data_IF_208834396142
#
_entry.id   IF_208834396142
#
_cell.length_a   1.000
_cell.length_b   1.000
_cell.length_c   1.000
_cell.angle_alpha   90.00
_cell.angle_beta   90.00
_cell.angle_gamma   90.00
#
_symmetry.space_group_name_H-M   'P 1'
#
loop_
_entity.id
_entity.type
_entity.pdbx_description
1 polymer ?
#
# COMPACT_ATOMS: atom_id res chain seq x y z
N UNK A 1 79.12 24.75 -22.65
CA UNK A 1 78.81 26.12 -21.77
C UNK A 1 78.01 25.35 -20.49
N UNK A 2 78.61 24.79 -19.42
CA UNK A 2 79.34 25.25 -18.20
C UNK A 2 77.81 25.53 -17.37
N UNK A 3 78.03 24.74 -16.14
CA UNK A 3 77.95 25.20 -15.11
C UNK A 3 76.99 25.81 -14.06
N UNK A 4 76.36 25.70 -12.83
CA UNK A 4 77.27 24.65 -11.64
C UNK A 4 75.76 24.09 -10.67
N UNK A 5 76.06 23.65 -10.09
CA UNK A 5 75.83 23.01 -9.09
C UNK A 5 75.51 24.02 -7.83
N UNK A 6 75.00 23.88 -6.55
CA UNK A 6 74.93 23.84 -5.13
C UNK A 6 74.03 23.09 -4.81
N UNK A 7 74.68 21.96 -4.20
CA UNK A 7 73.99 21.74 -2.78
C UNK A 7 74.32 22.08 -1.01
N UNK A 8 74.09 22.21 -0.25
CA UNK A 8 74.36 22.03 1.11
C UNK A 8 73.46 20.91 1.69
N UNK A 9 73.24 19.82 2.09
CA UNK A 9 74.10 19.19 3.27
C UNK A 9 73.72 19.99 4.87
N UNK A 10 73.70 18.69 5.03
CA UNK A 10 73.17 17.99 6.63
C UNK A 10 73.64 18.30 7.83
N UNK A 11 73.29 18.43 8.60
CA UNK A 11 73.80 18.30 10.07
C UNK A 11 74.04 19.39 11.39
N UNK A 12 73.51 19.10 12.41
CA UNK A 12 73.72 19.60 13.56
C UNK A 12 72.57 20.75 13.90
N UNK A 13 71.87 20.52 15.46
CA UNK A 13 72.52 20.52 16.30
C UNK A 13 71.19 20.22 17.71
N UNK A 14 71.94 18.90 18.68
CA UNK A 14 71.03 18.94 19.76
C UNK A 14 71.09 20.00 20.62
N UNK A 15 70.47 20.45 21.56
CA UNK A 15 70.96 19.88 22.91
C UNK A 15 69.51 20.89 23.64
N UNK A 16 69.01 20.43 24.73
CA UNK A 16 68.01 21.49 25.40
C UNK A 16 66.58 21.42 26.31
N UNK A 17 66.74 20.19 27.68
CA UNK A 17 65.81 19.81 28.32
C UNK A 17 64.88 21.02 28.72
N UNK A 18 63.79 20.21 29.33
CA UNK A 18 63.15 20.05 30.51
C UNK A 18 61.78 20.18 30.73
N UNK A 19 60.81 19.40 30.88
CA UNK A 19 59.62 19.45 31.54
C UNK A 19 58.36 19.87 31.46
N UNK A 20 57.12 19.70 30.78
CA UNK A 20 56.06 20.37 31.12
C UNK A 20 54.92 19.64 30.77
N UNK A 21 54.58 18.42 31.46
CA UNK A 21 53.34 17.24 31.89
C UNK A 21 52.35 18.41 31.17
N UNK A 22 51.84 19.06 30.25
CA UNK A 22 50.21 19.60 30.01
C UNK A 22 49.61 17.84 29.35
N UNK A 23 48.58 17.28 29.67
CA UNK A 23 47.68 16.05 29.65
C UNK A 23 46.74 16.90 28.32
N UNK A 24 47.33 16.91 27.35
CA UNK A 24 46.47 17.08 26.14
C UNK A 24 45.59 16.22 26.26
N UNK A 25 44.01 15.84 26.56
CA UNK A 25 43.31 15.12 26.15
C UNK A 25 42.46 15.11 24.83
N UNK A 26 43.54 14.53 24.14
CA UNK A 26 43.06 14.58 22.45
C UNK A 26 41.86 13.78 22.97
N UNK A 27 40.50 14.53 22.60
CA UNK A 27 39.35 14.12 22.29
C UNK A 27 39.41 13.21 20.62
N UNK A 28 38.86 11.95 20.67
CA UNK A 28 38.91 11.49 19.67
C UNK A 28 37.78 11.99 18.67
N UNK A 29 38.11 12.52 17.63
CA UNK A 29 36.89 13.18 16.70
C UNK A 29 35.80 12.26 16.67
N UNK A 30 34.99 12.82 17.53
CA UNK A 30 33.31 12.27 17.64
C UNK A 30 33.44 12.15 15.47
N UNK A 31 33.24 10.67 14.95
CA UNK A 31 32.92 10.82 13.82
C UNK A 31 31.04 10.89 13.94
N UNK A 32 30.61 12.27 13.80
CA UNK A 32 29.17 13.09 13.55
C UNK A 32 29.02 12.08 12.13
N UNK A 33 28.31 10.59 12.30
CA UNK A 33 27.83 10.24 11.25
C UNK A 33 27.24 11.26 10.75
N UNK A 34 27.67 11.54 9.56
CA UNK A 34 27.08 12.41 8.63
C UNK A 34 25.40 11.64 8.54
N UNK A 35 24.25 12.35 9.14
CA UNK A 35 22.52 11.66 9.22
C UNK A 35 22.42 11.90 7.23
N UNK A 36 22.57 10.79 7.03
CA UNK A 36 21.71 10.91 5.45
C UNK A 36 21.05 12.40 5.23
N UNK A 37 21.45 13.30 4.50
CA UNK A 37 20.32 13.86 4.27
C UNK A 37 19.19 13.56 3.23
N UNK A 38 18.80 12.44 3.15
CA UNK A 38 18.42 12.26 2.07
C UNK A 38 17.32 10.65 2.40
N UNK A 39 16.35 10.15 2.66
CA UNK A 39 15.61 9.06 2.93
C UNK A 39 15.32 8.47 1.24
N UNK A 40 15.93 7.43 0.95
CA UNK A 40 15.27 6.56 -0.38
C UNK A 40 14.53 5.65 -0.24
N UNK A 41 13.07 5.91 -1.12
CA UNK A 41 11.78 5.78 -0.54
C UNK A 41 11.33 5.01 -1.60
N UNK A 42 10.96 3.51 -2.39
CA UNK A 42 10.76 2.59 -2.99
C UNK A 42 9.02 2.93 -2.55
N UNK A 43 8.24 2.32 -4.42
CA UNK A 43 6.61 2.35 -4.09
C UNK A 43 6.01 2.10 -5.90
N UNK A 44 4.81 2.36 -5.52
CA UNK A 44 4.52 2.29 -6.82
C UNK A 44 3.94 3.64 -7.45
N UNK A 45 4.79 3.54 -8.82
CA UNK A 45 4.41 4.83 -10.10
C UNK A 45 3.36 5.84 -9.37
N UNK A 46 2.44 5.05 -9.52
CA UNK A 46 1.08 5.96 -9.45
C UNK A 46 0.97 7.03 -8.04
N UNK A 47 2.12 6.50 -7.17
CA UNK A 47 2.26 7.36 -5.42
C UNK A 47 3.05 9.01 -6.38
N UNK A 48 3.57 8.64 -6.98
CA UNK A 48 4.62 9.70 -7.29
C UNK A 48 3.94 11.60 -6.71
N UNK A 49 2.94 11.70 -7.47
CA UNK A 49 2.23 13.18 -7.55
C UNK A 49 2.29 13.39 -6.06
N UNK A 50 1.30 12.36 -4.99
CA UNK A 50 1.32 13.03 -3.86
C UNK A 50 2.33 12.51 -2.39
N UNK A 51 3.18 11.50 -3.30
CA UNK A 51 5.22 11.27 -2.58
C UNK A 51 5.63 12.41 -2.51
N UNK A 52 5.64 13.29 -3.87
CA UNK A 52 6.82 13.92 -3.87
C UNK A 52 6.33 15.57 -3.60
N UNK A 53 4.81 15.49 -3.68
CA UNK A 53 4.21 16.81 -2.50
C UNK A 53 3.74 16.59 -1.65
N UNK A 54 2.59 16.38 -1.02
CA UNK A 54 2.38 16.12 0.26
C UNK A 54 3.19 15.84 1.26
N UNK A 55 3.32 14.22 0.91
CA UNK A 55 4.49 13.89 2.24
C UNK A 55 5.56 14.41 1.88
N UNK A 56 6.79 14.81 1.18
CA UNK A 56 7.95 14.74 1.13
C UNK A 56 7.93 16.21 1.74
N UNK A 57 6.94 17.38 1.45
CA UNK A 57 7.01 19.00 2.05
C UNK A 57 6.49 18.50 3.62
N UNK A 58 5.60 17.84 3.94
CA UNK A 58 5.59 17.50 4.94
C UNK A 58 6.95 16.79 6.06
N UNK A 59 7.48 15.83 5.47
CA UNK A 59 8.53 15.25 5.92
C UNK A 59 9.86 15.74 6.00
N UNK A 60 10.43 16.74 4.67
CA UNK A 60 11.17 17.54 4.61
C UNK A 60 11.30 18.87 5.68
N UNK A 61 10.20 19.84 5.68
CA UNK A 61 9.94 20.73 6.91
C UNK A 61 10.25 20.35 7.91
N UNK A 62 9.39 19.29 8.51
CA UNK A 62 9.94 18.46 9.74
C UNK A 62 11.62 18.30 10.22
N UNK A 63 11.68 17.10 9.55
CA UNK A 63 12.71 16.52 9.52
C UNK A 63 14.11 17.32 9.09
N UNK A 64 14.06 17.29 8.32
CA UNK A 64 15.23 18.62 7.47
C UNK A 64 15.97 17.48 6.52
N UNK A 65 15.18 16.34 6.21
CA UNK A 65 15.93 15.07 5.58
C UNK A 65 14.66 14.91 4.27
N UNK A 66 15.23 14.56 2.67
CA UNK A 66 14.86 14.90 1.77
C UNK A 66 14.55 13.64 1.36
N UNK A 67 12.97 13.48 0.87
CA UNK A 67 12.42 11.90 0.46
C UNK A 67 13.39 12.05 -1.43
N UNK A 68 13.94 10.89 -1.47
CA UNK A 68 13.94 10.51 -3.04
C UNK A 68 12.95 9.51 -3.07
N UNK A 69 12.29 9.84 -3.83
CA UNK A 69 11.16 8.75 -4.37
C UNK A 69 11.42 7.97 -5.69
N UNK A 70 11.29 6.85 -5.29
CA UNK A 70 11.27 5.51 -6.69
C UNK A 70 10.37 5.00 -6.98
N UNK A 71 9.44 5.18 -7.86
CA UNK A 71 8.10 4.68 -8.25
C UNK A 71 8.39 3.61 -9.25
N UNK A 72 7.99 2.84 -8.36
CA UNK A 72 8.37 0.94 -9.75
C UNK A 72 6.96 0.35 -9.37
N UNK A 73 7.06 -1.01 -9.33
CA UNK A 73 5.67 -1.83 -8.88
C UNK A 73 6.36 -2.59 -7.46
N UNK A 74 5.71 -3.25 -6.94
CA UNK A 74 5.76 -3.91 -5.84
C UNK A 74 7.11 -5.34 -5.68
N UNK A 75 7.16 -6.03 -7.33
CA UNK A 75 7.87 -7.14 -7.69
C UNK A 75 9.21 -6.44 -7.36
N UNK A 76 9.56 -5.11 -8.26
CA UNK A 76 10.41 -4.44 -9.13
C UNK A 76 10.99 -3.76 -7.86
N UNK A 77 10.27 -3.74 -6.54
CA UNK A 77 10.91 -2.83 -5.36
C UNK A 77 11.29 -4.29 -4.38
N UNK A 78 10.44 -5.45 -4.55
CA UNK A 78 10.86 -6.70 -4.14
C UNK A 78 12.76 -6.77 -4.68
N UNK A 79 12.73 -7.31 -5.76
CA UNK A 79 13.90 -7.73 -6.61
C UNK A 79 15.09 -6.33 -6.22
N UNK A 80 14.83 -5.39 -6.23
CA UNK A 80 15.97 -4.32 -5.63
C UNK A 80 16.63 -4.51 -4.33
N UNK A 81 15.40 -5.04 -3.22
CA UNK A 81 15.85 -5.52 -1.89
C UNK A 81 16.55 -6.70 -2.02
N UNK A 82 16.70 -7.45 -2.67
CA UNK A 82 16.86 -8.55 -3.35
C UNK A 82 18.57 -8.57 -3.48
N UNK A 83 18.74 -7.80 -4.45
CA UNK A 83 19.89 -7.53 -5.45
C UNK A 83 21.03 -6.85 -4.60
N UNK A 84 20.36 -6.16 -3.64
CA UNK A 84 20.85 -5.16 -2.27
C UNK A 84 21.30 -5.26 -1.72
N UNK A 85 21.13 -7.03 -1.00
CA UNK A 85 20.52 -7.70 0.25
C UNK A 85 22.21 -7.18 1.20
N UNK A 86 22.84 -7.16 0.68
CA UNK A 86 24.21 -6.88 1.60
C UNK A 86 24.75 -5.70 1.87
N UNK A 87 23.75 -4.74 1.19
CA UNK A 87 24.03 -3.41 1.04
C UNK A 87 23.13 -2.51 0.70
N UNK A 88 22.17 -2.83 1.22
CA UNK A 88 20.85 -1.79 1.13
C UNK A 88 20.83 -0.44 0.95
N UNK A 89 20.20 0.27 -0.14
CA UNK A 89 19.85 1.34 -0.40
C UNK A 89 18.71 2.06 -0.24
N UNK A 90 17.73 1.52 -0.39
CA UNK A 90 16.26 1.89 0.00
C UNK A 90 16.43 2.01 1.46
N UNK A 91 15.51 2.71 2.06
CA UNK A 91 14.92 2.89 3.45
C UNK A 91 13.66 2.42 3.68
N UNK A 92 12.71 2.33 3.34
CA UNK A 92 11.52 2.37 3.37
C UNK A 92 10.47 2.12 1.98
N UNK A 93 9.75 0.79 1.74
CA UNK A 93 9.35 0.51 0.76
C UNK A 93 7.57 0.42 0.91
N UNK A 94 7.23 0.92 0.00
CA UNK A 94 5.66 1.06 -0.01
C UNK A 94 4.95 -0.55 -1.20
N UNK A 95 4.54 -1.33 -0.74
CA UNK A 95 4.29 -2.47 -1.18
C UNK A 95 2.77 -2.97 -1.06
N UNK A 96 2.53 -4.25 -1.97
CA UNK A 96 1.29 -4.76 -1.51
C UNK A 96 1.72 -6.27 -0.86
N UNK A 97 0.70 -6.52 -0.02
CA UNK A 97 0.37 -7.29 1.25
C UNK A 97 1.29 -8.42 0.69
N UNK A 98 0.76 -9.54 -0.46
CA UNK A 98 1.28 -10.23 -1.09
C UNK A 98 2.61 -10.46 -0.89
N UNK A 99 3.38 -9.14 -1.61
CA UNK A 99 4.95 -9.11 -1.82
C UNK A 99 5.79 -8.58 -0.49
N UNK A 100 5.07 -8.13 0.45
CA UNK A 100 5.72 -8.05 1.70
C UNK A 100 5.68 -9.38 2.22
N UNK A 101 4.60 -10.54 2.26
CA UNK A 101 4.99 -11.90 2.76
C UNK A 101 6.41 -12.92 2.15
N UNK A 102 6.48 -12.08 0.56
CA UNK A 102 7.52 -12.65 -0.11
C UNK A 102 9.09 -12.04 0.64
N UNK A 103 8.82 -10.66 0.69
CA UNK A 103 10.42 -9.94 1.62
C UNK A 103 10.32 -10.58 2.67
N UNK A 104 9.25 -10.65 3.92
CA UNK A 104 9.64 -11.41 4.96
C UNK A 104 10.22 -12.54 5.13
N UNK A 105 9.99 -13.62 4.17
CA UNK A 105 10.02 -14.71 3.78
C UNK A 105 11.92 -15.07 3.59
N UNK A 106 12.32 -14.10 2.81
CA UNK A 106 13.37 -13.29 2.94
C UNK A 106 14.37 -12.87 3.66
N UNK A 107 14.01 -12.45 4.72
CA UNK A 107 14.45 -11.62 5.85
C UNK A 107 15.08 -10.57 5.50
N UNK A 108 13.74 -9.37 4.12
CA UNK A 108 14.33 -8.23 3.72
C UNK A 108 13.94 -7.47 4.86
N UNK A 109 13.06 -7.69 5.46
CA UNK A 109 12.34 -6.58 6.39
C UNK A 109 12.96 -6.67 7.92
N UNK A 110 12.88 -5.38 8.26
CA UNK A 110 13.23 -4.74 9.93
C UNK A 110 11.67 -4.89 10.45
N UNK A 111 11.85 -5.03 12.02
CA UNK A 111 10.30 -5.55 12.61
C UNK A 111 9.71 -3.73 13.16
N UNK A 112 8.68 -3.23 12.57
CA UNK A 112 8.41 -1.99 13.65
C UNK A 112 7.78 -2.43 15.25
N UNK A 113 8.31 -1.50 15.54
CA UNK A 113 7.53 -1.35 17.11
C UNK A 113 7.13 -0.33 17.76
N UNK A 114 6.50 -0.30 18.46
CA UNK A 114 5.80 0.99 19.48
C UNK A 114 6.63 1.96 19.88
N UNK A 115 7.97 1.28 20.24
CA UNK A 115 8.58 2.26 20.60
C UNK A 115 9.81 3.34 19.51
N UNK A 116 9.66 2.66 18.51
CA UNK A 116 10.15 2.86 16.88
C UNK A 116 9.20 4.06 15.96
N UNK A 117 7.92 3.21 16.03
CA UNK A 117 6.72 3.72 15.46
C UNK A 117 5.49 3.65 16.23
N UNK A 118 5.28 4.70 16.98
CA UNK A 118 4.18 4.67 17.69
C UNK A 118 2.95 4.74 17.52
N UNK A 119 2.45 5.46 15.98
CA UNK A 119 0.96 5.50 15.22
C UNK A 119 0.83 3.98 15.26
N UNK A 120 1.73 2.49 14.95
CA UNK A 120 1.70 1.55 14.78
C UNK A 120 0.70 1.07 15.85
N UNK A 121 0.42 1.73 17.31
CA UNK A 121 -0.54 0.86 18.15
C UNK A 121 -2.24 1.86 18.27
N UNK A 122 -2.14 2.76 16.87
CA UNK A 122 -3.46 3.20 16.77
C UNK A 122 -4.06 2.88 15.70
N UNK A 123 -3.42 1.69 14.84
CA UNK A 123 -4.38 1.19 13.75
C UNK A 123 -5.06 0.26 13.84
N UNK A 124 -5.94 0.51 12.67
CA UNK A 124 -7.07 -0.38 12.83
C UNK A 124 -6.85 -2.16 12.93
N UNK A 125 -7.78 -3.02 14.08
CA UNK A 125 -7.35 -4.33 13.84
C UNK A 125 -7.28 -4.90 12.11
N UNK A 126 -5.87 -5.95 12.34
CA UNK A 126 -6.06 -6.60 11.12
C UNK A 126 -5.00 -5.77 10.09
N UNK A 127 -4.26 -4.40 10.32
CA UNK A 127 -3.64 -3.81 9.44
C UNK A 127 -1.88 -3.74 9.78
N UNK A 128 -1.82 -4.40 11.30
CA UNK A 128 -0.36 -4.88 11.37
C UNK A 128 -0.22 -6.34 11.21
N UNK A 129 0.63 -6.71 10.09
CA UNK A 129 0.89 -7.98 9.91
C UNK A 129 2.57 -8.58 10.18
N UNK A 130 2.13 -9.82 10.40
CA UNK A 130 3.29 -10.89 10.89
C UNK A 130 4.14 -10.31 11.86
N UNK A 131 3.34 -9.94 13.12
CA UNK A 131 4.13 -9.46 14.34
C UNK A 131 4.91 -7.74 14.04
N UNK A 132 4.41 -6.87 13.20
CA UNK A 132 4.87 -5.72 12.96
C UNK A 132 5.85 -5.74 11.63
N UNK A 133 6.01 -7.05 10.79
CA UNK A 133 6.93 -7.03 9.39
C UNK A 133 6.59 -5.69 8.66
N UNK A 134 4.89 -5.20 8.35
CA UNK A 134 4.56 -4.10 8.14
C UNK A 134 3.25 -3.88 8.37
N UNK A 135 2.92 -2.60 7.89
CA UNK A 135 1.61 -2.28 8.81
C UNK A 135 1.28 -1.61 7.16
N UNK A 136 -0.40 -1.55 7.43
CA UNK A 136 -0.95 -0.88 6.17
C UNK A 136 -1.10 0.57 6.60
N UNK A 137 -1.22 1.48 5.59
CA UNK A 137 -1.46 3.10 5.77
C UNK A 137 -2.85 3.52 5.00
N UNK A 138 -2.66 4.26 4.06
CA UNK A 138 -4.21 4.48 3.03
C UNK A 138 -4.51 2.85 2.33
N UNK A 139 -5.54 2.65 2.61
CA UNK A 139 -6.02 1.51 1.60
C UNK A 139 -7.13 2.13 0.80
N UNK A 140 -6.80 1.44 -0.57
CA UNK A 140 -7.69 1.56 -1.52
C UNK A 140 -9.52 0.89 -0.98
N UNK A 141 -10.68 1.25 -1.01
CA UNK A 141 -11.47 0.29 -0.35
C UNK A 141 -11.93 0.10 -2.12
N UNK A 142 -13.07 -1.00 -1.73
CA UNK A 142 -13.73 -2.17 -2.62
C UNK A 142 -15.43 -1.32 -2.06
N UNK A 143 -16.36 -1.02 -3.03
CA UNK A 143 -17.32 -0.64 -3.06
C UNK A 143 -18.25 -1.54 -4.18
N UNK A 144 -19.06 -0.76 -4.24
CA UNK A 144 -20.10 -1.16 -5.59
C UNK A 144 -20.25 0.29 -6.14
N UNK A 145 -19.79 0.45 -7.16
CA UNK A 145 -19.88 1.71 -8.75
C UNK A 145 -21.13 1.22 -9.59
N UNK A 146 -21.73 2.46 -9.03
CA UNK A 146 -22.87 2.36 -10.18
C UNK A 146 -23.48 3.89 -11.33
N UNK A 147 -24.10 3.40 -12.04
CA UNK A 147 -24.68 4.77 -12.72
C UNK A 147 -25.88 5.33 -11.80
N UNK A 148 -25.55 6.70 -11.87
CA UNK A 148 -26.53 7.79 -10.90
C UNK A 148 -27.88 7.86 -12.23
N UNK A 149 -27.63 7.44 -13.61
CA UNK A 149 -29.31 7.38 -14.03
C UNK A 149 -30.09 6.32 -13.87
N UNK A 150 -29.09 5.02 -14.35
CA UNK A 150 -29.70 3.93 -14.15
C UNK A 150 -30.09 3.50 -12.90
N UNK A 151 -29.39 4.05 -11.90
CA UNK A 151 -30.09 3.95 -10.11
C UNK A 151 -29.85 4.92 -9.70
N UNK A 152 -30.87 5.69 -9.29
CA UNK A 152 -31.16 6.86 -8.35
C UNK A 152 -31.23 6.84 -7.29
N UNK A 153 -31.34 5.91 -6.92
CA UNK A 153 -31.48 5.65 -5.37
C UNK A 153 -30.07 4.71 -4.56
N UNK A 154 -29.39 4.64 -5.98
CA UNK A 154 -27.93 3.99 -5.24
C UNK A 154 -28.01 2.38 -5.59
N UNK A 155 -26.77 2.13 -4.77
CA UNK A 155 -26.71 0.47 -4.63
C UNK A 155 -26.31 -0.02 -3.08
N UNK A 156 -27.38 0.04 -2.46
CA UNK A 156 -27.32 -0.16 -0.53
C UNK A 156 -26.84 -1.49 -0.38
N UNK A 157 -26.98 -2.75 -0.85
CA UNK A 157 -26.27 -4.21 -0.43
C UNK A 157 -25.72 -4.68 -1.47
N UNK A 158 -24.16 -5.43 -1.27
CA UNK A 158 -23.80 -6.84 -2.06
C UNK A 158 -24.93 -7.66 -2.29
N UNK A 159 -26.03 -8.45 -1.39
CA UNK A 159 -26.73 -8.85 -2.13
C UNK A 159 -27.90 -8.80 -3.06
N UNK A 160 -27.92 -7.11 -3.39
CA UNK A 160 -29.10 -6.62 -4.41
C UNK A 160 -28.47 -6.92 -5.73
N UNK A 161 -27.13 -7.16 -5.89
CA UNK A 161 -26.42 -7.73 -7.20
C UNK A 161 -27.02 -9.31 -7.38
N UNK A 162 -27.79 -9.87 -6.55
CA UNK A 162 -28.59 -11.49 -7.33
C UNK A 162 -30.13 -10.89 -7.75
N UNK A 163 -30.56 -9.70 -7.38
CA UNK A 163 -31.84 -9.60 -7.71
C UNK A 163 -32.32 -9.46 -9.08
N UNK A 164 -33.14 -9.75 -9.86
CA UNK A 164 -33.42 -10.56 -11.25
C UNK A 164 -33.97 -9.16 -11.93
N UNK A 165 -33.87 -7.89 -11.10
CA UNK A 165 -34.28 -6.90 -12.05
C UNK A 165 -32.89 -6.43 -12.48
N UNK A 166 -31.72 -7.02 -12.51
CA UNK A 166 -30.39 -6.35 -12.69
C UNK A 166 -29.90 -7.44 -13.85
N UNK A 167 -30.95 -8.28 -14.55
CA UNK A 167 -30.83 -9.13 -15.98
C UNK A 167 -30.02 -8.65 -16.94
N UNK A 168 -28.50 -8.78 -17.40
CA UNK A 168 -28.38 -8.70 -18.22
C UNK A 168 -27.16 -7.28 -18.03
N UNK A 169 -27.37 -6.65 -16.64
CA UNK A 169 -27.15 -5.16 -16.48
C UNK A 169 -25.48 -5.08 -15.56
N UNK A 170 -24.72 -5.91 -14.96
CA UNK A 170 -23.77 -5.79 -14.03
C UNK A 170 -22.56 -6.56 -15.11
N UNK A 171 -21.67 -5.75 -14.43
CA UNK A 171 -20.21 -5.62 -14.65
C UNK A 171 -19.22 -6.15 -13.87
N UNK A 172 -18.87 -7.49 -13.74
CA UNK A 172 -17.95 -8.25 -12.82
C UNK A 172 -16.64 -7.89 -12.75
N UNK A 173 -15.02 -7.86 -11.68
CA UNK A 173 -14.09 -8.30 -12.41
C UNK A 173 -13.73 -9.77 -12.62
N UNK A 174 -13.00 -10.24 -13.37
CA UNK A 174 -12.05 -11.37 -13.20
C UNK A 174 -11.32 -11.63 -12.12
N UNK A 175 -11.76 -13.29 -11.67
CA UNK A 175 -10.45 -13.60 -10.68
C UNK A 175 -8.89 -13.20 -11.08
N UNK A 176 -8.56 -12.73 -12.21
CA UNK A 176 -7.51 -12.20 -12.52
C UNK A 176 -7.17 -10.53 -12.08
N UNK A 177 -8.23 -10.09 -11.63
CA UNK A 177 -8.18 -9.10 -10.91
C UNK A 177 -7.98 -8.85 -9.60
N UNK A 178 -7.98 -7.77 -8.84
CA UNK A 178 -7.67 -8.37 -7.45
C UNK A 178 -9.33 -8.21 -6.69
N UNK A 179 -9.91 -6.87 -7.44
CA UNK A 179 -11.32 -6.89 -7.15
C UNK A 179 -12.62 -8.16 -7.55
N UNK A 180 -11.83 -8.93 -7.88
CA UNK A 180 -12.73 -10.28 -8.35
C UNK A 180 -12.97 -10.96 -6.89
N UNK A 181 -12.25 -11.12 -6.05
CA UNK A 181 -11.60 -11.42 -5.17
C UNK A 181 -12.86 -11.28 -3.89
N UNK A 182 -13.21 -10.10 -3.61
CA UNK A 182 -14.47 -9.73 -2.83
C UNK A 182 -15.48 -10.04 -3.30
N UNK A 183 -16.19 -10.14 -4.77
CA UNK A 183 -17.53 -10.55 -5.27
C UNK A 183 -17.27 -12.54 -4.90
N UNK A 184 -16.22 -12.97 -5.33
CA UNK A 184 -16.28 -14.33 -4.47
C UNK A 184 -16.39 -14.87 -3.03
N UNK A 185 -15.88 -13.66 -1.80
CA UNK A 185 -16.11 -13.73 -0.92
C UNK A 185 -16.86 -13.66 -0.04
N UNK A 186 -17.73 -12.73 -0.69
CA UNK A 186 -19.02 -12.06 -0.76
C UNK A 186 -20.11 -13.05 -0.63
N UNK A 187 -19.86 -13.69 -2.01
CA UNK A 187 -20.45 -15.06 -2.85
C UNK A 187 -20.85 -16.25 -1.32
N UNK A 188 -19.97 -16.40 -1.04
CA UNK A 188 -19.40 -17.43 -0.56
C UNK A 188 -20.35 -16.97 1.75
N UNK A 189 -20.25 -15.96 1.63
CA UNK A 189 -20.92 -15.24 2.81
C UNK A 189 -22.38 -15.09 2.67
N UNK A 190 -22.81 -15.20 1.48
CA UNK A 190 -24.26 -15.19 0.93
C UNK A 190 -24.99 -16.37 0.51
N UNK A 191 -23.97 -17.39 0.60
CA UNK A 191 -24.46 -19.11 0.25
C UNK A 191 -24.28 -19.37 2.14
N UNK A 192 -23.49 -18.92 2.80
CA UNK A 192 -23.05 -19.79 3.95
C UNK A 192 -23.84 -19.05 5.41
N UNK A 193 -24.27 -17.93 4.91
CA UNK A 193 -24.67 -16.86 5.88
C UNK A 193 -23.46 -16.65 7.06
N UNK A 194 -22.40 -16.94 6.92
CA UNK A 194 -21.21 -16.59 8.02
C UNK A 194 -20.84 -15.11 7.47
N UNK A 195 -20.17 -14.55 8.44
CA UNK A 195 -19.66 -13.52 8.47
C UNK A 195 -18.47 -13.34 7.58
N UNK A 196 -17.83 -12.49 7.02
CA UNK A 196 -17.12 -11.93 5.95
C UNK A 196 -15.76 -13.09 6.81
N UNK A 197 -15.27 -12.49 7.70
CA UNK A 197 -13.85 -13.01 7.87
C UNK A 197 -13.85 -14.37 8.15
N UNK A 198 -14.81 -15.02 8.38
CA UNK A 198 -14.75 -16.43 8.06
C UNK A 198 -15.72 -17.01 6.72
N UNK A 199 -16.41 -16.40 6.17
CA UNK A 199 -16.70 -16.85 4.24
C UNK A 199 -15.63 -16.93 3.68
N UNK A 200 -14.45 -16.09 3.82
CA UNK A 200 -13.47 -15.80 3.11
C UNK A 200 -12.62 -17.86 2.52
N UNK A 201 -12.85 -18.65 3.83
CA UNK A 201 -12.12 -19.96 3.52
C UNK A 201 -13.22 -20.38 3.15
N UNK A 202 -14.49 -20.10 2.87
CA UNK A 202 -15.50 -21.03 2.23
C UNK A 202 -15.77 -21.52 0.78
N UNK A 203 -14.20 -21.15 -0.03
CA UNK A 203 -14.35 -20.60 -1.58
C UNK A 203 -15.58 -21.81 -2.23
N UNK A 204 -15.84 -22.93 -2.07
CA UNK A 204 -16.58 -24.14 -2.53
C UNK A 204 -18.08 -23.09 -2.74
N UNK A 205 -18.24 -22.89 -1.40
CA UNK A 205 -19.72 -21.99 -1.42
C UNK A 205 -19.69 -20.80 -2.23
N UNK A 206 -18.78 -20.37 -2.10
CA UNK A 206 -18.13 -18.80 -3.15
C UNK A 206 -18.61 -19.01 -4.71
N UNK A 207 -17.79 -20.40 -5.06
CA UNK A 207 -18.43 -20.39 -6.18
C UNK A 207 -19.27 -21.06 -6.91
N UNK A 208 -20.18 -21.91 -5.84
CA UNK A 208 -21.34 -22.30 -5.94
C UNK A 208 -22.90 -20.94 -6.28
N UNK A 209 -22.60 -20.13 -5.21
CA UNK A 209 -23.36 -19.00 -5.33
C UNK A 209 -22.93 -17.95 -6.49
N UNK A 210 -21.69 -17.43 -6.71
CA UNK A 210 -21.03 -17.08 -8.07
C UNK A 210 -21.79 -17.32 -9.27
N UNK A 211 -22.01 -17.96 -9.52
CA UNK A 211 -22.85 -19.10 -10.48
C UNK A 211 -24.10 -18.25 -10.55
N UNK A 212 -24.67 -18.43 -9.94
CA UNK A 212 -26.27 -17.60 -9.98
C UNK A 212 -26.07 -16.14 -10.60
N UNK A 213 -25.55 -15.40 -9.94
CA UNK A 213 -24.74 -14.43 -10.72
C UNK A 213 -24.85 -14.21 -12.56
N UNK A 214 -24.58 -15.36 -13.27
CA UNK A 214 -24.90 -14.76 -14.96
C UNK A 214 -26.13 -14.43 -15.41
N UNK A 215 -27.06 -14.71 -14.72
CA UNK A 215 -27.88 -14.20 -15.61
C UNK A 215 -27.94 -12.90 -15.55
N UNK A 216 -27.25 -11.83 -14.48
CA UNK A 216 -27.59 -10.77 -13.83
C UNK A 216 -26.35 -10.43 -14.87
N UNK A 217 -24.90 -11.04 -15.42
CA UNK A 217 -24.00 -10.39 -16.17
C UNK A 217 -24.35 -10.02 -17.29
N UNK A 218 -23.83 -8.50 -17.87
CA UNK A 218 -23.86 -8.25 -19.24
C UNK A 218 -22.16 -8.60 -19.51
N UNK A 219 -21.28 -8.66 -18.71
CA UNK A 219 -19.76 -9.07 -18.80
C UNK A 219 -19.08 -9.35 -17.78
N UNK A 220 -17.51 -9.98 -17.66
CA UNK A 220 -16.76 -10.16 -16.73
C UNK A 220 -15.36 -9.56 -17.84
N UNK A 221 -14.77 -8.28 -16.96
CA UNK A 221 -13.97 -7.65 -17.23
C UNK A 221 -12.29 -7.85 -16.90
N UNK A 222 -11.46 -8.24 -17.93
CA UNK A 222 -9.89 -7.85 -16.78
C UNK A 222 -9.65 -6.83 -17.10
N UNK A 223 -10.01 -5.87 -18.10
CA UNK A 223 -9.32 -3.93 -18.08
C UNK A 223 -10.54 -3.25 -17.87
N UNK A 224 -9.76 -2.25 -16.56
CA UNK A 224 -10.75 -1.65 -15.85
C UNK A 224 -11.38 -0.74 -16.79
N UNK A 225 -10.36 0.09 -17.39
CA UNK A 225 -11.45 1.62 -18.31
C UNK A 225 -12.63 0.75 -19.43
N UNK A 226 -12.27 -0.43 -19.49
CA UNK A 226 -13.36 -0.84 -20.31
C UNK A 226 -14.87 -1.37 -19.62
N UNK A 227 -14.17 -1.24 -18.54
CA UNK A 227 -15.72 -1.54 -17.28
C UNK A 227 -16.36 -0.16 -16.81
N UNK A 228 -15.62 0.59 -16.51
CA UNK A 228 -16.10 1.81 -16.32
C UNK A 228 -15.96 2.58 -17.67
N UNK A 229 -16.22 2.30 -19.17
CA UNK A 229 -16.92 2.72 -20.16
C UNK A 229 -17.96 2.50 -20.43
N UNK A 230 -18.90 0.88 -19.85
CA UNK A 230 -19.61 0.03 -19.88
C UNK A 230 -20.80 1.24 -18.61
N UNK A 231 -19.97 1.31 -17.51
CA UNK A 231 -20.75 2.02 -16.77
C UNK A 231 -21.27 3.45 -16.74
N UNK A 232 -20.33 4.04 -17.47
CA UNK A 232 -20.45 5.39 -17.96
C UNK A 232 -20.99 5.75 -18.62
N UNK A 233 -21.37 5.27 -20.02
CA UNK A 233 -22.68 4.49 -21.05
C UNK A 233 -23.88 4.10 -20.91
N UNK A 234 -23.77 3.57 -19.47
CA UNK A 234 -24.83 2.90 -18.74
C UNK A 234 -25.55 1.71 -19.93
N UNK A 235 -24.63 0.97 -20.16
CA UNK A 235 -25.04 -0.09 -20.90
C UNK A 235 -24.88 -1.44 -19.20
N UNK A 236 -23.78 -1.50 -18.34
CA UNK A 236 -23.67 -1.60 -17.41
C UNK A 236 -24.45 -0.66 -16.12
N UNK A 237 -25.08 -1.50 -15.31
CA UNK A 237 -25.82 -0.38 -14.42
C UNK A 237 -24.66 -0.20 -13.03
N UNK A 238 -24.13 -1.68 -12.59
CA UNK A 238 -23.20 -1.38 -11.73
C UNK A 238 -22.29 -2.34 -11.96
N UNK A 239 -21.07 -1.97 -10.99
CA UNK A 239 -19.75 -2.93 -11.03
C UNK A 239 -19.47 -3.23 -9.57
N UNK A 240 -20.23 -4.19 -9.10
CA UNK A 240 -19.53 -5.13 -7.57
C UNK A 240 -18.12 -4.73 -7.53
N UNK A 241 -17.93 -4.44 -6.34
CA UNK A 241 -16.42 -4.38 -6.00
C UNK A 241 -15.49 -3.87 -7.22
N UNK A 242 -15.53 -2.96 -6.89
CA UNK A 242 -14.32 -1.80 -7.46
C UNK A 242 -13.70 -0.83 -7.36
N UNK A 243 -12.46 -0.98 -6.94
CA UNK A 243 -11.67 0.02 -5.84
C UNK A 243 -11.97 1.44 -6.48
N UNK A 244 -12.31 2.29 -5.39
CA UNK A 244 -11.97 4.09 -5.29
C UNK A 244 -11.80 4.91 -6.11
N UNK A 245 -10.43 4.57 -6.23
CA UNK A 245 -9.42 5.42 -6.90
C UNK A 245 -9.51 5.28 -8.61
N UNK A 246 -10.45 4.36 -8.77
CA UNK A 246 -10.88 4.19 -10.18
C UNK A 246 -11.91 5.12 -10.66
N UNK A 247 -12.88 4.98 -9.52
CA UNK A 247 -14.52 6.12 -9.60
C UNK A 247 -14.78 7.34 -8.95
N UNK A 248 -14.39 7.50 -8.27
CA UNK A 248 -14.03 8.58 -7.06
C UNK A 248 -13.85 9.76 -7.56
N UNK A 249 -12.38 9.82 -8.43
CA UNK A 249 -12.41 10.79 -9.06
C UNK A 249 -12.68 11.46 -10.46
N UNK A 250 -13.66 10.71 -11.14
CA UNK A 250 -14.33 10.77 -12.22
C UNK A 250 -16.00 11.55 -11.66
N UNK A 251 -16.51 11.06 -10.73
CA UNK A 251 -17.84 11.14 -10.07
C UNK A 251 -18.07 12.89 -10.54
N UNK A 252 -17.77 13.77 -10.62
CA UNK A 252 -17.85 15.19 -10.83
C UNK A 252 -18.39 15.67 -12.14
N UNK A 253 -18.05 14.54 -13.18
CA UNK A 253 -17.27 15.03 -14.88
C UNK A 253 -18.74 13.62 -15.32
N UNK A 254 -19.25 12.32 -14.09
CA UNK A 254 -19.62 11.25 -15.18
C UNK A 254 -20.66 10.99 -14.25
N UNK A 255 -21.59 10.62 -14.64
CA UNK A 255 -22.87 9.79 -13.80
C UNK A 255 -22.51 8.66 -13.07
N UNK A 256 -21.17 8.26 -12.69
CA UNK A 256 -20.75 7.35 -12.10
C UNK A 256 -20.08 7.75 -10.50
N UNK A 257 -21.12 6.76 -9.62
CA UNK A 257 -20.57 7.20 -8.20
C UNK A 257 -20.57 5.68 -7.41
N UNK A 258 -19.45 5.59 -6.28
CA UNK A 258 -18.94 5.08 -5.44
C UNK A 258 -20.66 4.38 -4.51
N UNK A 259 -20.88 3.63 -3.94
CA UNK A 259 -21.51 2.87 -3.14
C UNK A 259 -20.56 2.15 -1.94
N UNK A 260 -20.99 2.63 -0.71
CA UNK A 260 -20.56 1.34 0.57
C UNK A 260 -21.80 0.76 1.07
N UNK A 261 -22.04 -1.00 0.31
CA UNK A 261 -22.58 -1.53 0.67
C UNK A 261 -22.43 -1.79 2.59
N UNK A 262 -23.94 -1.84 2.89
CA UNK A 262 -24.24 -1.98 4.11
C UNK A 262 -23.58 -3.32 4.97
N UNK A 263 -23.51 -4.10 4.42
CA UNK A 263 -22.58 -4.99 5.05
C UNK A 263 -21.09 -5.17 4.98
N UNK A 264 -20.71 -3.94 4.46
CA UNK A 264 -19.07 -3.10 4.99
C UNK A 264 -18.73 -3.07 3.63
N UNK A 265 -17.21 -2.51 3.41
CA UNK A 265 -16.25 -2.27 2.10
C UNK A 265 -15.01 -3.43 2.25
N UNK A 266 -14.70 -4.00 1.37
CA UNK A 266 -13.05 -4.62 1.40
C UNK A 266 -12.35 -2.99 1.29
N UNK A 267 -10.79 -3.82 1.72
CA UNK A 267 -9.53 -2.75 1.57
C UNK A 267 -8.43 -3.69 1.16
N UNK A 268 -7.96 -2.77 0.08
CA UNK A 268 -6.91 -3.54 -0.81
C UNK A 268 -5.41 -3.55 0.05
N UNK A 269 -4.84 -4.08 -0.65
CA UNK A 269 -3.10 -4.40 -0.16
C UNK A 269 -2.59 -2.66 -0.08
N UNK A 270 -2.17 -2.52 0.74
CA UNK A 270 -1.45 -1.42 0.45
C UNK A 270 0.03 -0.93 2.14
N UNK A 271 0.94 -2.15 2.09
CA UNK A 271 1.44 -2.00 3.05
C UNK A 271 3.32 -1.14 2.91
N UNK A 272 3.49 -0.62 3.97
CA UNK A 272 4.62 0.26 4.35
C UNK A 272 5.57 -0.78 5.30
N UNK A 273 7.05 -0.94 4.29
CA UNK A 273 7.52 -1.29 5.73
C UNK A 273 9.26 -0.94 5.53
N UNK A 274 9.46 -0.80 6.82
CA UNK A 274 11.37 -0.75 6.99
C UNK A 274 12.01 -1.67 5.85
N UNK A 275 12.74 -1.53 5.46
CA UNK A 275 14.21 -2.51 4.84
C UNK A 275 15.23 -2.73 5.66
N UNK A 276 15.65 -4.10 5.68
CA UNK A 276 16.80 -4.56 7.24
C UNK A 276 17.84 -4.26 6.43
N UNK A 277 18.34 -3.29 6.95
CA UNK A 277 19.43 -2.97 6.98
C UNK A 277 19.82 -1.71 5.79
N UNK A 278 18.58 -1.14 6.04
CA UNK A 278 18.68 0.18 5.10
C UNK A 278 19.48 1.78 5.86
N UNK A 279 19.63 2.34 4.72
CA UNK A 279 20.47 3.32 5.47
C UNK A 279 19.45 4.52 6.17
N UNK A 280 20.15 5.03 7.25
CA UNK A 280 18.93 6.45 8.20
C UNK A 280 18.16 5.28 8.53
N UNK A 281 17.77 4.36 9.59
CA UNK A 281 16.98 3.49 10.16
C UNK A 281 15.97 4.59 11.04
N UNK A 282 16.27 5.36 11.82
CA UNK A 282 16.09 6.49 12.63
C UNK A 282 14.61 7.68 11.85
N UNK A 283 15.07 7.62 10.60
CA UNK A 283 14.32 8.65 9.42
C UNK A 283 13.44 7.72 9.17
N UNK A 284 13.64 6.46 8.84
CA UNK A 284 12.75 5.46 8.01
C UNK A 284 12.10 5.15 9.03
N UNK A 285 12.15 4.59 10.42
CA UNK A 285 11.24 4.87 11.05
C UNK A 285 10.17 6.09 11.45
N UNK A 286 10.42 7.20 11.54
CA UNK A 286 9.71 8.55 11.25
C UNK A 286 9.39 8.67 10.41
N UNK A 287 9.47 8.44 8.99
CA UNK A 287 8.57 8.37 8.08
C UNK A 287 7.53 7.26 7.97
N UNK A 288 7.57 6.19 8.14
CA UNK A 288 6.21 5.37 8.76
C UNK A 288 5.70 5.87 9.51
N UNK A 289 6.23 6.13 11.13
CA UNK A 289 5.30 6.63 11.90
C UNK A 289 4.28 8.36 11.65
N UNK A 290 5.02 8.95 10.27
CA UNK A 290 4.13 9.99 9.71
C UNK A 290 3.19 9.22 8.52
N UNK A 291 3.58 8.40 8.16
CA UNK A 291 2.74 7.90 7.08
C UNK A 291 1.24 6.96 8.09
N UNK A 292 1.43 6.70 9.17
CA UNK A 292 0.10 5.51 9.61
C UNK A 292 0.19 6.67 10.87
N UNK A 293 0.55 7.79 10.90
CA UNK A 293 -0.16 9.01 11.53
C UNK A 293 -1.88 9.67 10.98
N UNK A 294 -2.69 9.86 11.54
CA UNK A 294 -3.77 9.82 11.40
C UNK A 294 -3.75 11.76 10.37
N UNK A 295 -3.14 12.76 10.88
CA UNK A 295 -3.10 14.07 10.09
C UNK A 295 -2.31 13.74 8.64
N UNK A 296 -1.30 12.82 8.66
CA UNK A 296 -0.84 12.51 7.59
C UNK A 296 -2.21 11.86 6.99
N UNK A 297 -2.96 10.83 7.05
CA UNK A 297 -3.70 10.08 6.04
C UNK A 297 -4.75 11.25 6.00
N UNK A 298 -5.54 11.96 6.86
CA UNK A 298 -6.75 12.31 6.88
C UNK A 298 -5.75 13.99 5.89
N UNK A 299 -4.72 14.28 5.38
CA UNK A 299 -4.06 14.92 4.54
C UNK A 299 -4.02 14.18 2.90
N UNK A 300 -3.64 13.38 2.84
CA UNK A 300 -3.62 12.27 2.01
C UNK A 300 -4.85 11.93 1.24
N UNK A 301 -5.89 11.60 2.26
CA UNK A 301 -7.31 11.23 1.55
C UNK A 301 -8.23 11.84 0.53
N UNK A 302 -7.94 13.17 0.28
CA UNK A 302 -8.63 13.89 -0.52
C UNK A 302 -7.39 13.49 -2.00
N UNK A 303 -6.19 12.82 -2.06
CA UNK A 303 -5.87 12.61 -2.87
C UNK A 303 -5.61 11.03 -3.51
N UNK A 304 -5.81 10.88 -2.52
CA UNK A 304 -5.73 8.67 -2.61
C UNK A 304 -6.73 8.17 -2.83
N UNK A 305 -8.08 8.77 -2.34
CA UNK A 305 -9.54 8.50 -2.08
C UNK A 305 -9.36 7.52 -1.20
N UNK A 306 -8.84 6.93 -0.46
CA UNK A 306 -7.85 5.48 0.04
C UNK A 306 -9.09 5.81 1.69
N UNK A 307 -8.75 4.80 2.42
CA UNK A 307 -9.33 4.52 3.11
C UNK A 307 -8.51 4.39 4.53
N UNK A 308 -8.65 5.39 5.59
CA UNK A 308 -7.18 5.00 6.53
C UNK A 308 -6.94 3.93 7.62
N UNK A 309 -6.11 4.00 7.80
CA UNK A 309 -5.96 2.38 8.75
C UNK A 309 -5.94 3.40 10.41
N UNK A 310 -5.48 4.22 10.60
CA UNK A 310 -5.32 4.61 11.77
C UNK A 310 -7.20 5.26 12.13
N UNK A 311 -7.35 4.83 13.51
CA UNK A 311 -8.64 4.68 13.86
C UNK A 311 -9.20 6.60 14.30
N UNK A 312 -7.64 7.15 14.62
CA UNK A 312 -8.20 8.71 14.32
C UNK A 312 -8.16 9.43 13.17
N UNK A 313 -8.08 8.78 12.26
CA UNK A 313 -8.78 9.20 11.03
C UNK A 313 -9.83 9.62 10.29
N UNK A 314 -10.04 10.53 9.69
CA UNK A 314 -11.65 10.70 9.01
C UNK A 314 -11.96 9.61 8.27
N UNK A 315 -12.72 8.73 8.11
CA UNK A 315 -13.64 8.06 6.90
C UNK A 315 -13.60 8.88 5.64
N UNK A 316 -13.58 8.49 4.56
CA UNK A 316 -13.70 9.08 3.21
C UNK A 316 -15.08 9.76 3.49
N UNK A 317 -15.29 10.59 2.47
CA UNK A 317 -16.59 11.66 2.64
C UNK A 317 -17.55 10.70 1.66
N UNK A 318 -19.14 10.47 2.16
CA UNK A 318 -19.83 9.52 1.74
C UNK A 318 -19.72 8.06 2.75
N UNK A 319 -18.71 7.92 3.34
CA UNK A 319 -18.50 6.51 3.77
C UNK A 319 -19.11 6.47 5.51
N UNK A 320 -20.04 6.01 5.86
CA UNK A 320 -20.53 6.07 7.46
C UNK A 320 -19.14 5.13 8.25
N UNK A 321 -19.08 6.24 9.40
CA UNK A 321 -17.65 6.35 10.48
C UNK A 321 -17.45 4.89 11.17
N UNK A 322 -18.90 4.22 11.08
CA UNK A 322 -19.44 3.08 11.57
C UNK A 322 -19.52 1.70 10.33
N UNK A 323 -18.94 1.88 9.25
CA UNK A 323 -18.72 0.78 7.94
C UNK A 323 -17.32 -0.47 8.80
N UNK A 324 -18.23 -1.54 8.03
CA UNK A 324 -17.26 -2.73 8.38
C UNK A 324 -16.55 -2.68 7.48
N UNK A 325 -15.15 -2.83 7.77
CA UNK A 325 -13.65 -2.56 6.94
C UNK A 325 -13.47 -4.22 6.71
N UNK A 326 -13.26 -5.34 5.80
CA UNK A 326 -12.77 -6.15 5.06
C UNK A 326 -11.79 -6.02 5.09
N UNK A 327 -10.89 -6.83 5.56
CA UNK A 327 -9.53 -7.38 5.30
C UNK A 327 -9.89 -8.76 4.80
N UNK A 328 -8.67 -9.21 3.16
CA UNK A 328 -8.70 -10.59 3.31
C UNK A 328 -7.54 -11.28 3.71
N UNK A 329 -7.43 -12.25 4.28
CA UNK A 329 -6.60 -13.26 4.26
C UNK A 329 -5.43 -13.22 2.73
N UNK A 330 -4.29 -12.59 2.93
CA UNK A 330 -3.21 -12.11 1.72
C UNK A 330 -2.48 -13.29 1.32
N UNK A 331 -2.35 -14.18 2.85
CA UNK A 331 -1.23 -15.54 2.68
C UNK A 331 -2.08 -16.76 2.28
N UNK A 332 -3.78 -16.77 2.62
CA UNK A 332 -4.50 -17.59 1.93
C UNK A 332 -4.96 -17.45 0.57
N UNK A 333 -4.92 -15.84 0.01
CA UNK A 333 -5.03 -16.07 -1.11
C UNK A 333 -4.11 -16.17 -1.93
N UNK A 334 -2.88 -15.74 -1.75
CA UNK A 334 -1.53 -15.95 -2.42
C UNK A 334 -1.08 -17.45 -2.53
N UNK A 335 -1.67 -18.46 -1.77
CA UNK A 335 -1.69 -19.99 -2.05
C UNK A 335 -2.34 -20.75 -2.96
N UNK A 336 -3.75 -19.84 -2.71
CA UNK A 336 -4.97 -20.93 -3.73
C UNK A 336 -5.35 -19.67 -5.10
N UNK A 337 -5.10 -18.53 -5.07
CA UNK A 337 -5.68 -17.89 -5.95
C UNK A 337 -5.46 -18.38 -7.57
N UNK A 338 -4.03 -19.11 -7.49
CA UNK A 338 -4.06 -19.77 -8.72
C UNK A 338 -4.95 -20.71 -9.57
N UNK A 339 -5.83 -21.97 -8.85
CA UNK A 339 -6.38 -22.19 -9.19
C UNK A 339 -7.68 -21.79 -9.41
N UNK A 340 -8.07 -21.05 -8.12
CA UNK A 340 -9.34 -20.59 -8.31
C UNK A 340 -9.51 -19.16 -9.43
N UNK A 341 -8.06 -18.73 -10.20
CA UNK A 341 -8.55 -18.15 -11.64
C UNK A 341 -8.39 -19.17 -12.51
N UNK A 342 -8.29 -20.74 -12.79
CA UNK A 342 -7.85 -21.63 -13.82
C UNK A 342 -9.70 -22.05 -13.52
N UNK A 343 -10.16 -22.02 -12.20
CA UNK A 343 -11.82 -22.75 -12.21
C UNK A 343 -12.71 -21.08 -12.34
N UNK A 344 -12.45 -20.03 -11.92
CA UNK A 344 -13.02 -19.16 -12.94
C UNK A 344 -13.28 -19.18 -13.92
N UNK A 345 -12.41 -19.06 -14.39
CA UNK A 345 -12.36 -19.31 -16.37
C UNK A 345 -13.22 -20.36 -16.56
N UNK A 346 -13.08 -21.60 -16.72
CA UNK A 346 -13.47 -22.67 -16.68
C UNK A 346 -15.41 -22.29 -16.15
N UNK A 347 -15.78 -21.99 -15.11
CA UNK A 347 -17.19 -22.23 -14.53
C UNK A 347 -17.72 -20.64 -14.83
N UNK A 348 -17.05 -19.54 -15.14
CA UNK A 348 -17.70 -18.52 -15.33
C UNK A 348 -17.76 -17.52 -16.65
N UNK A 349 -16.83 -18.66 -17.32
CA UNK A 349 -16.93 -18.09 -19.09
C UNK A 349 -18.66 -18.06 -19.66
N UNK A 350 -18.46 -16.53 -20.09
CA UNK A 350 -19.62 -16.54 -21.04
C UNK A 350 -20.04 -16.88 -22.33
#
# INVERSE_FOLDING_TARGET
MSLTSNGFSRRRLLTGASAGAVAALIGAPSIVRAQAKELVVGGAAGFAPWMNGSVSQAFEAKYKTKIVYEGTRSLVNLEKMQKNKDKQYLSVVLMDDPVMILAVKEGLLEKLTPAMVPNIAKLRPGTVHMDGMWANYLQPWQGIAYNTKALPAGFPAWADCYDPKFKGRLVIPSLQNTEGLANLVVAAALETGKPIEQAQFEIEAGFKKIKTLKPNLLTIYTQIPQALNLLEQGEGWAIPSMFSTNVIPKEKESPMKMSAPKEGIFVGPAGVCMVKGGPNPEMAAAFIDMMLGAEMQDKLQPETFAFPSNVAAKPPVGIPADIKVHNLDWGFVAKERGEWVKRWDREMAM
#
